data_IF_760520419685
#
_entry.id   IF_760520419685
#
_cell.length_a   1.000
_cell.length_b   1.000
_cell.length_c   1.000
_cell.angle_alpha   90.00
_cell.angle_beta   90.00
_cell.angle_gamma   90.00
#
_symmetry.space_group_name_H-M   'P 1'
#
loop_
_entity.id
_entity.type
_entity.pdbx_description
1 polymer ?
#
# COMPACT_ATOMS: atom_id res chain seq x y z
N UNK A 1 40.80 13.37 -18.15
CA UNK A 1 40.11 11.93 -18.28
C UNK A 1 38.82 10.95 -17.25
N UNK A 2 37.95 11.93 -17.11
CA UNK A 2 36.73 11.90 -15.85
C UNK A 2 36.51 10.10 -15.98
N UNK A 3 35.59 9.87 -14.69
CA UNK A 3 35.16 8.29 -15.23
C UNK A 3 33.41 8.86 -15.15
N UNK A 4 33.51 7.64 -15.89
CA UNK A 4 31.93 7.50 -16.24
C UNK A 4 31.24 6.53 -14.96
N UNK A 5 30.22 7.46 -14.30
CA UNK A 5 29.33 7.06 -13.00
C UNK A 5 27.86 6.71 -13.25
N UNK A 6 27.55 6.40 -14.54
CA UNK A 6 26.26 5.78 -14.72
C UNK A 6 25.96 4.42 -14.60
N UNK A 7 26.42 3.31 -14.13
CA UNK A 7 26.63 1.66 -14.38
C UNK A 7 25.94 1.65 -13.51
N UNK A 8 26.09 1.88 -11.83
CA UNK A 8 25.22 1.15 -10.60
C UNK A 8 23.60 1.12 -10.45
N UNK A 9 23.06 1.70 -11.08
CA UNK A 9 21.48 1.64 -10.96
C UNK A 9 20.70 0.53 -11.69
N UNK A 10 21.44 -0.31 -12.69
CA UNK A 10 20.90 -1.16 -13.22
C UNK A 10 21.06 -2.78 -12.87
N UNK A 11 22.64 -2.41 -11.60
CA UNK A 11 22.62 -3.87 -10.90
C UNK A 11 21.43 -4.37 -9.86
N UNK A 12 20.50 -3.64 -9.12
CA UNK A 12 19.87 -3.63 -8.01
C UNK A 12 18.70 -4.16 -8.98
N UNK A 13 17.79 -3.62 -9.92
CA UNK A 13 17.08 -4.51 -10.64
C UNK A 13 16.89 -5.73 -11.59
N UNK A 14 17.90 -6.28 -11.57
CA UNK A 14 17.96 -7.90 -11.94
C UNK A 14 18.57 -9.00 -11.47
N UNK A 15 18.04 -9.51 -10.44
CA UNK A 15 18.46 -10.34 -9.43
C UNK A 15 17.60 -11.52 -9.20
N UNK A 16 17.14 -12.37 -9.98
CA UNK A 16 16.21 -13.90 -10.06
C UNK A 16 17.36 -14.57 -9.05
N UNK A 17 16.80 -14.94 -7.94
CA UNK A 17 17.90 -15.94 -7.02
C UNK A 17 17.38 -17.84 -7.21
N UNK A 18 18.22 -18.28 -7.76
CA UNK A 18 18.27 -19.66 -8.29
C UNK A 18 19.01 -20.41 -7.57
N UNK A 19 19.59 -20.09 -6.54
CA UNK A 19 20.28 -20.55 -5.22
C UNK A 19 20.30 -20.33 -3.76
N UNK A 20 20.07 -21.21 -2.68
CA UNK A 20 20.21 -20.47 -1.61
C UNK A 20 21.19 -19.24 -1.02
N UNK A 21 22.67 -19.56 -1.54
CA UNK A 21 24.06 -18.94 -1.15
C UNK A 21 24.28 -17.77 -1.98
N UNK A 22 23.34 -17.07 -2.77
CA UNK A 22 22.83 -16.14 -3.57
C UNK A 22 21.55 -15.21 -2.92
N UNK A 23 20.17 -15.87 -2.14
CA UNK A 23 19.57 -15.59 -1.78
C UNK A 23 19.78 -15.42 -0.30
N UNK A 24 21.22 -15.66 0.34
CA UNK A 24 21.79 -14.89 1.60
C UNK A 24 22.75 -13.89 1.09
N UNK A 25 23.32 -13.79 -0.35
CA UNK A 25 24.33 -12.60 -0.28
C UNK A 25 23.13 -11.77 -0.21
N UNK A 26 22.15 -11.72 -1.17
CA UNK A 26 20.94 -10.62 -1.54
C UNK A 26 20.34 -10.32 -0.19
N UNK A 27 20.91 -11.10 0.57
CA UNK A 27 20.01 -10.42 2.45
C UNK A 27 20.60 -9.67 2.91
N UNK A 28 22.17 -9.87 2.53
CA UNK A 28 23.40 -9.25 3.66
C UNK A 28 23.26 -7.70 2.83
N UNK A 29 22.97 -7.85 1.42
CA UNK A 29 23.25 -6.92 0.61
C UNK A 29 22.05 -5.69 1.08
N UNK A 30 20.85 -6.43 1.12
CA UNK A 30 19.90 -5.47 1.33
C UNK A 30 19.54 -5.04 2.92
N UNK A 31 19.87 -5.76 3.83
CA UNK A 31 20.02 -5.31 4.89
C UNK A 31 21.01 -3.82 5.31
N UNK A 32 22.30 -4.34 4.43
CA UNK A 32 23.23 -3.16 4.23
C UNK A 32 22.30 -1.83 3.28
N UNK A 33 22.02 -2.30 2.34
CA UNK A 33 21.15 -0.68 1.45
C UNK A 33 20.21 -0.26 2.82
N UNK A 34 19.46 -1.41 3.16
CA UNK A 34 18.29 -0.54 4.26
C UNK A 34 19.02 0.15 5.27
N UNK A 35 20.28 -0.56 6.18
CA UNK A 35 20.92 -0.13 7.29
C UNK A 35 21.48 1.46 7.21
N UNK A 36 21.74 2.36 8.39
CA UNK A 36 22.71 2.95 8.18
C UNK A 36 24.27 2.29 7.70
N UNK A 37 24.92 3.65 7.28
CA UNK A 37 24.51 5.26 7.12
C UNK A 37 23.42 4.91 5.68
N UNK A 38 23.56 3.75 4.76
CA UNK A 38 23.23 4.22 3.35
C UNK A 38 21.39 4.84 3.30
N UNK A 39 20.41 4.12 4.44
CA UNK A 39 19.21 4.46 4.40
C UNK A 39 18.17 4.25 2.84
N UNK A 40 18.44 3.58 2.35
CA UNK A 40 18.35 3.47 1.13
C UNK A 40 16.49 3.12 0.56
N UNK A 41 15.90 2.90 1.93
CA UNK A 41 14.51 3.39 1.81
C UNK A 41 13.88 4.55 1.34
N UNK A 42 14.33 5.60 2.18
CA UNK A 42 14.45 6.72 2.10
C UNK A 42 14.59 7.61 0.72
N UNK A 43 16.12 6.89 0.23
CA UNK A 43 16.32 7.76 -0.86
C UNK A 43 15.48 6.81 -2.11
N UNK A 44 15.45 5.47 -2.36
CA UNK A 44 13.98 4.89 -3.15
C UNK A 44 12.52 5.96 -2.81
N UNK A 45 11.98 6.13 -1.80
CA UNK A 45 10.96 7.30 -1.39
C UNK A 45 11.11 8.86 -2.58
N UNK A 46 12.20 9.15 -2.15
CA UNK A 46 12.62 10.25 -2.34
C UNK A 46 12.91 10.42 -4.36
N UNK A 47 13.34 8.96 -4.85
CA UNK A 47 13.35 8.50 -6.17
C UNK A 47 11.48 8.38 -6.50
N UNK A 48 11.17 7.74 -5.82
CA UNK A 48 9.91 7.85 -6.43
C UNK A 48 9.33 9.06 -6.63
N UNK A 49 9.19 10.00 -5.43
CA UNK A 49 8.53 11.35 -5.16
C UNK A 49 9.12 11.97 -6.61
N UNK A 50 10.48 12.05 -6.75
CA UNK A 50 11.06 12.95 -8.45
C UNK A 50 10.45 12.05 -9.32
N UNK A 51 10.07 10.91 -9.65
CA UNK A 51 9.65 10.37 -10.92
C UNK A 51 7.96 10.73 -10.85
N UNK A 52 7.44 10.35 -9.86
CA UNK A 52 5.74 11.48 -9.87
C UNK A 52 5.67 12.80 -10.30
N UNK A 53 6.70 13.73 -9.77
CA UNK A 53 7.14 15.16 -10.04
C UNK A 53 7.01 15.08 -11.46
N UNK A 54 8.29 14.15 -12.26
CA UNK A 54 8.10 13.99 -13.55
C UNK A 54 7.11 13.97 -14.06
N UNK A 55 6.14 12.89 -13.75
CA UNK A 55 5.15 12.74 -14.43
C UNK A 55 4.01 13.82 -14.48
N UNK A 56 3.82 14.43 -13.57
CA UNK A 56 2.70 15.57 -13.28
C UNK A 56 2.99 16.64 -14.60
N UNK A 57 4.53 16.98 -14.43
CA UNK A 57 4.73 18.12 -15.30
C UNK A 57 4.59 17.49 -16.65
N UNK A 58 4.72 15.90 -17.57
CA UNK A 58 5.28 15.44 -18.27
C UNK A 58 3.75 15.46 -19.19
N UNK A 59 2.11 14.96 -18.62
CA UNK A 59 1.22 14.61 -18.60
C UNK A 59 0.88 15.49 -19.43
N UNK A 60 0.79 16.51 -19.75
CA UNK A 60 0.37 17.52 -21.49
C UNK A 60 1.24 17.32 -22.17
N UNK A 61 2.94 17.06 -22.60
CA UNK A 61 3.37 17.44 -23.46
C UNK A 61 4.27 16.32 -23.92
N UNK A 62 4.31 15.44 -23.37
CA UNK A 62 5.00 14.34 -23.84
C UNK A 62 4.65 13.31 -24.85
N UNK A 63 5.39 12.63 -25.58
CA UNK A 63 5.10 11.98 -26.37
C UNK A 63 4.95 10.14 -26.16
N UNK A 64 4.15 9.58 -26.67
CA UNK A 64 4.10 7.96 -25.35
C UNK A 64 4.89 7.11 -24.87
N UNK A 65 5.78 6.79 -25.87
CA UNK A 65 7.30 6.38 -25.70
C UNK A 65 7.21 6.57 -24.24
N UNK A 66 7.76 8.47 -24.05
CA UNK A 66 8.31 8.83 -22.52
C UNK A 66 7.22 8.27 -21.62
N UNK A 67 6.13 8.95 -21.34
CA UNK A 67 4.96 8.36 -20.16
C UNK A 67 5.36 6.99 -20.45
N UNK A 68 5.16 6.06 -21.24
CA UNK A 68 5.31 5.06 -20.95
C UNK A 68 6.81 4.72 -19.74
N UNK A 69 8.04 5.35 -20.00
CA UNK A 69 9.06 5.01 -19.54
C UNK A 69 9.05 4.94 -17.66
N UNK A 70 8.43 6.30 -17.62
CA UNK A 70 8.30 7.00 -16.64
C UNK A 70 7.18 5.84 -15.49
N UNK A 71 6.12 5.63 -16.14
CA UNK A 71 5.27 4.43 -15.34
C UNK A 71 5.85 2.96 -15.07
N UNK A 72 6.97 2.74 -16.14
CA UNK A 72 7.94 1.86 -15.37
C UNK A 72 8.63 1.95 -14.92
N UNK A 73 9.46 3.33 -14.51
CA UNK A 73 10.48 3.86 -13.40
C UNK A 73 9.44 3.81 -12.21
N UNK A 74 8.45 3.79 -12.32
CA UNK A 74 7.76 3.98 -11.09
C UNK A 74 7.35 2.70 -10.62
N UNK A 75 7.14 1.57 -11.56
CA UNK A 75 6.84 0.24 -11.26
C UNK A 75 7.98 -0.26 -10.60
N UNK A 76 9.25 -0.03 -10.95
CA UNK A 76 10.71 -0.49 -10.52
C UNK A 76 11.07 0.19 -9.43
N UNK A 77 10.68 1.04 -8.88
CA UNK A 77 10.88 1.52 -7.83
C UNK A 77 10.35 0.90 -6.71
N UNK A 78 9.22 0.94 -6.79
CA UNK A 78 8.15 0.27 -6.22
C UNK A 78 8.44 -1.23 -5.31
N UNK A 79 8.92 -1.94 -6.80
CA UNK A 79 9.34 -3.24 -6.37
C UNK A 79 10.97 -3.23 -5.50
N UNK A 80 11.86 -1.93 -5.42
CA UNK A 80 13.01 -2.33 -5.49
C UNK A 80 12.52 -1.91 -3.73
N UNK A 81 11.54 -1.15 -3.25
CA UNK A 81 11.23 -0.61 -1.81
C UNK A 81 10.17 -2.44 -1.36
N UNK A 82 9.07 -2.66 -1.87
CA UNK A 82 8.94 -4.14 -1.56
C UNK A 82 9.96 -5.34 -1.46
N UNK A 83 11.01 -5.46 -2.25
CA UNK A 83 12.39 -6.29 -1.89
C UNK A 83 12.91 -5.64 -0.74
N UNK A 84 13.03 -4.54 -0.68
CA UNK A 84 13.45 -3.79 1.05
C UNK A 84 12.87 -4.74 1.77
N UNK A 85 11.44 -4.64 2.13
CA UNK A 85 10.74 -5.53 3.46
C UNK A 85 11.21 -6.57 3.40
N UNK A 86 12.29 -7.24 3.20
CA UNK A 86 12.67 -8.51 3.68
C UNK A 86 13.57 -8.41 4.91
N UNK A 87 13.87 -6.80 5.12
CA UNK A 87 14.78 -6.71 6.31
C UNK A 87 13.47 -5.93 7.03
N UNK A 88 13.74 -6.44 8.59
CA UNK A 88 12.37 -5.89 9.29
C UNK A 88 12.59 -4.01 9.66
N UNK A 89 13.58 -3.93 9.37
CA UNK A 89 13.33 -2.36 9.69
C UNK A 89 13.57 -1.53 8.38
N UNK A 90 12.99 -2.18 7.77
CA UNK A 90 12.61 -1.36 6.26
C UNK A 90 11.14 -0.87 6.46
N UNK A 91 10.48 -1.63 6.98
CA UNK A 91 9.00 -1.23 7.54
C UNK A 91 8.43 -0.21 8.37
N UNK A 92 9.52 -0.12 9.40
CA UNK A 92 10.19 1.17 10.41
C UNK A 92 10.68 2.37 9.68
N UNK A 93 10.95 2.23 8.59
CA UNK A 93 11.77 3.42 7.69
C UNK A 93 10.74 3.82 7.25
N UNK A 94 10.08 2.85 6.34
CA UNK A 94 9.14 3.47 5.24
C UNK A 94 7.85 4.11 6.03
N UNK A 95 7.88 4.03 7.32
CA UNK A 95 6.43 4.42 8.60
C UNK A 95 6.83 5.79 8.79
N UNK A 96 8.19 5.77 8.92
CA UNK A 96 8.95 7.00 9.62
C UNK A 96 9.00 8.22 8.68
N UNK A 97 8.64 8.16 7.19
CA UNK A 97 9.06 9.29 6.49
C UNK A 97 7.06 9.33 5.87
N UNK A 98 6.42 10.26 6.41
CA UNK A 98 5.15 11.20 6.48
C UNK A 98 5.35 11.37 4.65
N UNK A 99 6.11 12.32 4.21
CA UNK A 99 6.20 12.06 2.61
C UNK A 99 5.92 11.01 1.46
N UNK A 100 6.63 10.04 2.46
CA UNK A 100 7.13 9.00 1.30
C UNK A 100 5.80 8.21 1.40
N UNK A 101 5.32 8.09 2.46
CA UNK A 101 4.10 7.29 2.64
C UNK A 101 2.62 7.80 1.96
N UNK A 102 2.72 9.74 1.87
CA UNK A 102 1.88 10.08 0.94
C UNK A 102 2.22 10.01 -1.05
N UNK A 103 3.33 9.77 -1.05
CA UNK A 103 4.09 9.40 -2.51
C UNK A 103 3.80 8.09 -2.51
N UNK A 104 3.53 6.77 -1.56
CA UNK A 104 3.20 5.43 -1.72
C UNK A 104 1.94 6.33 -2.10
N UNK A 105 0.73 6.53 -1.58
CA UNK A 105 -0.52 6.78 -1.78
C UNK A 105 -0.66 7.25 -2.75
N UNK A 106 -0.15 8.00 -3.81
CA UNK A 106 -0.17 8.73 -4.32
C UNK A 106 -0.44 7.17 -5.68
N UNK A 107 0.47 6.61 -5.54
CA UNK A 107 0.86 5.22 -6.45
C UNK A 107 -0.39 4.18 -6.99
N UNK A 108 -1.44 4.52 -5.72
CA UNK A 108 -2.96 3.80 -5.61
C UNK A 108 -3.79 4.08 -6.83
N UNK A 109 -3.24 5.34 -7.12
CA UNK A 109 -3.65 6.28 -8.50
C UNK A 109 -3.23 5.59 -9.87
N UNK A 110 -2.16 5.51 -9.87
CA UNK A 110 -1.54 4.92 -11.17
C UNK A 110 -2.09 4.17 -12.07
N UNK A 111 -1.75 4.46 -13.18
CA UNK A 111 -2.70 3.58 -14.60
C UNK A 111 -2.16 2.32 -14.76
N UNK A 112 -0.97 1.73 -13.50
CA UNK A 112 -1.10 0.81 -14.01
C UNK A 112 -1.35 -0.66 -12.59
N UNK A 113 -2.15 -1.44 -13.27
CA UNK A 113 -2.92 -2.14 -11.84
C UNK A 113 -1.49 -2.79 -10.98
N UNK A 114 -0.54 -3.19 -11.94
CA UNK A 114 0.76 -3.89 -10.58
C UNK A 114 0.94 -2.74 -9.94
N UNK A 115 1.54 -1.69 -9.96
CA UNK A 115 2.12 -0.40 -9.59
C UNK A 115 1.16 -0.31 -7.96
N UNK A 116 -0.76 -0.44 -8.45
CA UNK A 116 -1.27 -0.40 -7.56
C UNK A 116 -1.41 -1.62 -6.14
N UNK A 117 -0.93 -2.60 -6.97
CA UNK A 117 -1.13 -3.73 -5.91
C UNK A 117 0.57 -4.16 -5.55
N UNK A 118 1.57 -2.99 -5.90
CA UNK A 118 2.54 -3.04 -5.12
C UNK A 118 2.34 -2.04 -4.00
N UNK A 119 1.89 -0.78 -4.20
CA UNK A 119 1.45 0.34 -2.91
C UNK A 119 0.68 -0.23 -2.11
N UNK A 120 -0.13 -0.90 -2.23
CA UNK A 120 -1.29 -1.29 -1.06
C UNK A 120 -0.24 -2.30 -0.58
N UNK A 121 0.04 -3.40 -1.06
CA UNK A 121 1.46 -4.07 -0.41
C UNK A 121 2.13 -3.24 0.77
N UNK A 122 2.86 -1.84 0.25
CA UNK A 122 3.61 -1.15 0.84
C UNK A 122 3.06 -0.69 2.10
N UNK A 123 2.28 0.29 1.93
CA UNK A 123 1.10 0.29 2.73
C UNK A 123 0.09 -0.13 3.63
N UNK A 124 0.24 -1.71 3.36
CA UNK A 124 -0.44 -2.85 4.60
C UNK A 124 1.11 -2.67 5.43
N UNK A 125 1.84 -3.15 4.66
CA UNK A 125 3.50 -3.47 5.68
C UNK A 125 3.59 -2.21 6.84
N UNK A 126 3.05 -1.08 6.03
CA UNK A 126 3.58 -0.19 7.13
C UNK A 126 2.57 0.40 8.08
N UNK A 127 1.62 -0.31 7.85
CA UNK A 127 0.83 -0.33 9.07
C UNK A 127 0.92 -1.37 10.20
N UNK A 128 1.27 -2.81 10.41
CA UNK A 128 1.77 -3.92 10.49
C UNK A 128 3.29 -3.23 11.37
N UNK A 129 3.21 -4.19 12.68
CA UNK A 129 4.26 -4.28 13.48
C UNK A 129 5.26 -4.74 12.15
N UNK A 130 6.43 -4.71 12.50
CA UNK A 130 6.99 -3.51 13.93
C UNK A 130 6.73 -2.18 13.07
N UNK A 131 6.13 -1.90 11.82
CA UNK A 131 5.58 -0.46 11.65
C UNK A 131 4.94 -0.13 13.07
N UNK A 132 4.91 1.66 12.82
CA UNK A 132 4.01 2.15 14.32
C UNK A 132 2.97 3.00 13.49
N UNK A 133 2.72 2.66 12.19
CA UNK A 133 2.25 3.80 11.23
C UNK A 133 0.73 3.96 10.85
N UNK A 134 0.06 3.80 11.40
CA UNK A 134 -1.46 3.62 11.47
C UNK A 134 -2.14 5.04 11.15
N UNK A 135 -1.04 6.03 12.21
CA UNK A 135 -1.91 7.43 11.59
C UNK A 135 -0.88 8.10 10.91
N UNK A 136 0.42 8.18 10.73
CA UNK A 136 1.12 8.47 9.35
C UNK A 136 0.22 7.77 8.08
N UNK A 137 0.00 6.87 7.94
CA UNK A 137 -1.23 6.17 6.45
C UNK A 137 -1.82 6.43 6.33
N UNK A 138 -2.83 6.72 7.63
CA UNK A 138 -4.49 7.71 7.74
C UNK A 138 -4.01 9.26 7.44
N UNK A 139 -3.33 9.76 7.68
CA UNK A 139 -2.18 11.13 7.23
C UNK A 139 -2.54 11.18 5.70
N UNK A 140 -1.52 10.11 4.79
CA UNK A 140 -1.51 9.82 3.93
C UNK A 140 -2.58 9.86 3.16
N UNK A 141 -3.78 8.97 3.38
CA UNK A 141 -4.42 9.08 2.80
C UNK A 141 -5.60 10.45 3.09
N UNK A 142 -5.18 10.88 3.78
CA UNK A 142 -6.70 12.26 4.17
C UNK A 142 -6.19 13.43 3.20
N UNK A 143 -4.52 13.61 3.29
CA UNK A 143 -4.25 14.12 2.20
C UNK A 143 -4.25 14.21 0.84
N UNK A 144 -4.40 12.89 0.30
CA UNK A 144 -4.88 11.47 -0.82
C UNK A 144 -5.89 12.27 -1.11
N UNK A 145 -6.88 12.12 -0.43
CA UNK A 145 -8.24 12.61 -0.55
C UNK A 145 -8.17 14.11 -0.87
N UNK A 146 -7.69 15.18 -0.36
CA UNK A 146 -7.66 16.47 -0.10
C UNK A 146 -7.23 16.78 -1.73
N UNK A 147 -6.02 16.41 -2.56
CA UNK A 147 -4.94 16.68 -3.58
C UNK A 147 -5.94 16.35 -4.70
N UNK A 148 -6.55 15.18 -4.56
CA UNK A 148 -6.99 14.81 -5.54
C UNK A 148 -8.66 15.01 -5.73
N UNK A 149 -9.49 15.88 -5.01
CA UNK A 149 -10.57 16.26 -4.91
C UNK A 149 -11.57 14.95 -4.70
N UNK A 150 -11.30 14.21 -3.51
CA UNK A 150 -11.91 13.03 -3.32
C UNK A 150 -13.26 13.44 -2.49
N UNK A 151 -14.34 13.37 -2.46
CA UNK A 151 -15.59 13.77 -1.96
C UNK A 151 -15.30 13.43 -0.37
N UNK A 152 -15.10 12.00 -0.24
CA UNK A 152 -15.23 11.19 1.50
C UNK A 152 -13.54 10.38 0.48
N UNK A 153 -13.06 9.92 2.24
CA UNK A 153 -11.70 9.37 1.88
C UNK A 153 -11.97 7.72 1.03
N UNK A 154 -10.84 7.14 0.52
CA UNK A 154 -10.86 6.32 0.06
C UNK A 154 -11.77 5.33 -1.81
N UNK A 155 -12.78 6.50 -1.34
CA UNK A 155 -13.69 6.71 -2.81
C UNK A 155 -13.48 6.29 -4.29
N UNK A 156 -11.99 6.46 -4.34
CA UNK A 156 -11.43 5.99 -5.59
C UNK A 156 -10.89 4.40 -5.26
N UNK A 157 -10.48 4.14 -4.30
CA UNK A 157 -10.12 3.09 -4.13
C UNK A 157 -11.26 1.91 -3.80
N UNK A 158 -12.32 2.21 -3.28
CA UNK A 158 -13.36 1.38 -2.93
C UNK A 158 -13.97 1.31 -4.31
N UNK A 159 -14.16 2.76 -5.44
CA UNK A 159 -14.38 2.33 -6.49
C UNK A 159 -13.72 1.22 -7.34
N UNK A 160 -12.81 1.76 -7.72
CA UNK A 160 -11.41 0.81 -8.16
C UNK A 160 -11.73 -0.84 -7.57
N UNK A 161 -12.06 -1.19 -6.44
CA UNK A 161 -11.79 -2.47 -6.07
C UNK A 161 -13.24 -3.27 -6.54
N UNK A 162 -14.54 -2.21 -6.61
CA UNK A 162 -15.54 -2.72 -7.04
C UNK A 162 -15.87 -3.33 -8.64
N UNK A 163 -14.97 -2.07 -9.37
CA UNK A 163 -14.99 -1.76 -10.95
C UNK A 163 -13.95 -2.92 -11.19
N UNK A 164 -12.69 -3.72 -10.86
CA UNK A 164 -11.44 -3.88 -11.08
C UNK A 164 -11.25 -5.26 -12.15
N UNK A 165 -12.57 -5.02 -12.87
CA UNK A 165 -12.81 -5.94 -14.16
C UNK A 165 -11.92 -7.11 -13.50
N UNK A 166 -11.90 -8.01 -13.04
CA UNK A 166 -12.12 -9.04 -12.64
C UNK A 166 -10.42 -9.30 -12.35
N UNK A 167 -9.92 -8.32 -11.89
CA UNK A 167 -8.35 -8.95 -11.42
C UNK A 167 -8.13 -8.73 -10.01
N UNK A 168 -7.68 -10.49 -9.48
CA UNK A 168 -8.05 -10.70 -8.35
C UNK A 168 -6.83 -10.55 -7.25
N UNK A 169 -5.97 -9.98 -8.15
CA UNK A 169 -4.71 -9.42 -6.99
C UNK A 169 -4.99 -8.42 -6.65
N UNK A 170 -5.44 -7.34 -7.51
CA UNK A 170 -5.66 -5.68 -6.86
C UNK A 170 -6.91 -6.03 -6.26
N UNK A 171 -7.87 -6.78 -6.10
CA UNK A 171 -9.26 -7.30 -5.12
C UNK A 171 -8.31 -7.30 -3.88
N UNK A 172 -7.47 -8.78 -3.65
CA UNK A 172 -6.96 -9.42 -2.59
C UNK A 172 -6.28 -8.04 -2.11
N UNK A 173 -4.85 -7.70 -2.69
CA UNK A 173 -4.36 -6.52 -2.01
C UNK A 173 -4.84 -5.33 -1.34
N UNK A 174 -6.15 -4.97 -1.96
CA UNK A 174 -6.83 -3.68 -1.45
C UNK A 174 -7.67 -4.05 0.13
N UNK A 175 -8.37 -5.56 -0.32
CA UNK A 175 -8.92 -6.41 0.77
C UNK A 175 -8.07 -6.80 2.29
N UNK A 176 -6.62 -6.83 1.93
CA UNK A 176 -5.80 -6.80 2.52
C UNK A 176 -5.47 -5.34 3.43
N UNK A 177 -5.31 -4.52 2.39
CA UNK A 177 -5.22 -3.45 3.02
C UNK A 177 -5.85 -3.07 4.03
N UNK A 178 -7.36 -2.54 2.99
CA UNK A 178 -8.46 -2.67 4.27
C UNK A 178 -8.46 -3.30 5.84
N UNK A 179 -8.49 -4.20 5.42
CA UNK A 179 -8.61 -4.82 6.82
C UNK A 179 -7.28 -4.65 7.80
N UNK A 180 -6.62 -4.88 7.25
CA UNK A 180 -4.59 -4.12 8.34
C UNK A 180 -5.16 -2.79 8.90
N UNK A 181 -5.95 -1.94 7.89
CA UNK A 181 -5.90 -0.50 8.00
C UNK A 181 -6.97 -0.62 9.78
N UNK A 182 -8.15 -0.90 9.53
CA UNK A 182 -9.07 -1.41 10.59
C UNK A 182 -8.28 -1.99 11.76
N UNK A 183 -7.87 -3.38 11.42
CA UNK A 183 -7.23 -3.65 12.76
C UNK A 183 -6.46 -3.13 13.26
N UNK A 184 -5.10 -2.30 12.48
CA UNK A 184 -4.31 -1.31 13.45
C UNK A 184 -4.48 0.14 13.83
N UNK A 185 -6.16 0.20 13.78
CA UNK A 185 -6.86 1.23 14.34
C UNK A 185 -6.15 1.36 15.78
N UNK A 186 -6.38 2.88 16.57
CA UNK A 186 -5.88 2.74 17.58
C UNK A 186 -6.49 2.99 19.05
N UNK A 187 -7.99 2.88 18.69
CA UNK A 187 -8.76 2.52 19.31
C UNK A 187 -10.05 1.60 18.53
N UNK A 188 -10.74 1.10 19.26
CA UNK A 188 -12.66 1.17 18.96
C UNK A 188 -13.02 1.72 18.13
N UNK A 189 -12.90 3.00 18.74
CA UNK A 189 -13.63 4.36 18.57
C UNK A 189 -13.37 4.48 17.02
N UNK A 190 -11.91 4.67 16.67
CA UNK A 190 -11.20 5.24 15.34
C UNK A 190 -12.14 4.42 14.32
N UNK A 191 -11.67 2.46 15.05
CA UNK A 191 -12.14 1.85 13.65
C UNK A 191 -13.83 2.03 13.53
N UNK A 192 -14.63 2.46 14.52
CA UNK A 192 -16.00 3.04 14.05
C UNK A 192 -16.07 3.87 13.02
N UNK A 193 -15.26 5.23 13.23
CA UNK A 193 -15.54 6.18 12.37
C UNK A 193 -14.38 5.22 11.17
N UNK A 194 -13.61 4.76 10.88
CA UNK A 194 -13.20 4.63 9.65
C UNK A 194 -14.01 3.59 8.97
N UNK A 195 -14.64 2.98 9.68
CA UNK A 195 -15.75 1.69 9.18
C UNK A 195 -17.09 2.82 8.74
N UNK A 196 -17.13 3.95 9.19
CA UNK A 196 -18.38 4.77 8.78
C UNK A 196 -17.47 5.45 7.56
N UNK A 197 -16.47 6.08 7.13
CA UNK A 197 -16.35 6.53 6.11
C UNK A 197 -15.98 5.76 5.30
N UNK A 198 -15.60 4.08 5.32
CA UNK A 198 -15.42 3.18 4.25
C UNK A 198 -17.19 2.86 3.81
N UNK A 199 -18.18 3.00 4.38
CA UNK A 199 -19.68 3.19 4.02
C UNK A 199 -19.84 3.97 2.72
N UNK A 200 -19.48 5.59 3.56
CA UNK A 200 -19.55 6.68 2.67
C UNK A 200 -19.26 6.76 1.31
N UNK A 201 -17.81 6.13 1.43
CA UNK A 201 -17.23 5.61 0.05
C UNK A 201 -17.75 4.41 -0.68
N UNK A 202 -18.97 3.97 -0.13
CA UNK A 202 -20.03 3.01 -1.24
C UNK A 202 -19.23 1.52 -0.96
N UNK A 203 -18.39 1.11 0.05
CA UNK A 203 -18.01 0.13 0.57
C UNK A 203 -19.20 -0.95 1.31
N UNK A 204 -20.15 -1.49 0.70
CA UNK A 204 -21.01 -2.02 1.60
C UNK A 204 -21.07 -3.54 1.48
N UNK A 205 -21.69 -4.38 2.32
CA UNK A 205 -21.63 -5.87 2.12
C UNK A 205 -22.56 -6.45 0.85
N UNK A 206 -22.81 -5.57 -0.22
CA UNK A 206 -23.68 -5.97 -1.27
C UNK A 206 -22.29 -5.57 -2.07
N UNK A 207 -21.43 -4.45 -2.31
CA UNK A 207 -20.43 -4.42 -2.60
C UNK A 207 -19.33 -5.51 -2.16
N UNK A 208 -18.66 -5.85 -0.97
CA UNK A 208 -17.79 -7.10 -0.55
C UNK A 208 -18.25 -8.44 -0.98
N UNK A 209 -19.62 -8.90 -1.44
CA UNK A 209 -20.06 -10.04 -2.11
C UNK A 209 -19.63 -9.65 -3.69
N UNK A 210 -19.59 -8.53 -4.35
CA UNK A 210 -18.90 -8.70 -5.80
C UNK A 210 -17.52 -8.84 -5.97
N UNK A 211 -17.11 -8.00 -4.80
CA UNK A 211 -15.35 -8.69 -4.90
C UNK A 211 -14.85 -9.92 -4.74
N UNK A 212 -15.71 -10.72 -4.01
CA UNK A 212 -15.78 -12.40 -3.80
C UNK A 212 -15.63 -12.67 -4.87
N UNK A 213 -17.03 -12.64 -5.29
CA UNK A 213 -17.11 -13.14 -6.71
C UNK A 213 -16.44 -13.93 -8.01
N UNK A 214 -14.96 -12.72 -7.43
CA UNK A 214 -13.73 -13.08 -8.41
C UNK A 214 -12.86 -13.98 -8.66
N UNK A 215 -13.06 -14.61 -7.59
CA UNK A 215 -11.96 -16.01 -7.35
C UNK A 215 -12.06 -17.34 -5.98
N UNK A 216 -12.31 -18.70 -5.80
CA UNK A 216 -11.67 -19.46 -4.95
C UNK A 216 -10.38 -19.06 -4.78
N UNK A 217 -9.77 -18.77 -3.57
CA UNK A 217 -8.72 -18.23 -2.85
C UNK A 217 -9.28 -18.27 -1.60
N UNK A 218 -8.31 -19.19 -0.79
CA UNK A 218 -8.78 -19.15 0.72
C UNK A 218 -8.25 -18.75 1.46
N UNK A 219 -8.72 -17.37 1.67
CA UNK A 219 -8.26 -16.44 2.66
C UNK A 219 -9.34 -16.08 3.57
N UNK A 220 -8.61 -16.67 4.80
CA UNK A 220 -9.46 -16.26 6.82
C UNK A 220 -9.03 -15.21 6.32
N UNK A 221 -9.34 -14.30 5.67
CA UNK A 221 -10.00 -12.82 5.64
C UNK A 221 -10.88 -12.28 6.27
N UNK A 222 -11.83 -13.28 7.34
CA UNK A 222 -12.85 -13.01 7.17
C UNK A 222 -13.50 -12.48 8.36
N UNK A 223 -12.27 -12.49 9.92
CA UNK A 223 -13.24 -11.64 10.80
C UNK A 223 -13.65 -10.17 10.99
N UNK A 224 -12.56 -9.57 10.70
CA UNK A 224 -13.04 -7.62 10.33
C UNK A 224 -14.19 -7.36 9.33
N UNK A 225 -14.31 -8.04 8.37
CA UNK A 225 -15.24 -7.70 7.09
C UNK A 225 -16.82 -8.72 7.43
N UNK A 226 -16.88 -10.01 8.18
CA UNK A 226 -17.57 -10.51 8.62
C UNK A 226 -18.37 -9.59 9.81
N UNK A 227 -17.44 -9.24 10.81
CA UNK A 227 -17.78 -8.29 11.79
C UNK A 227 -18.55 -6.58 11.23
N UNK A 228 -17.59 -6.04 10.20
CA UNK A 228 -18.53 -5.00 8.98
C UNK A 228 -19.91 -5.46 8.90
N UNK A 229 -20.00 -6.88 8.75
CA UNK A 229 -21.17 -6.90 7.59
C UNK A 229 -22.38 -7.73 9.35
N UNK A 230 -21.76 -7.74 10.34
CA UNK A 230 -22.93 -8.11 11.32
C UNK A 230 -22.60 -6.97 12.28
N UNK A 231 -21.95 -5.89 12.33
CA UNK A 231 -22.30 -4.57 13.56
C UNK A 231 -23.11 -3.36 12.45
N UNK A 232 -23.22 -3.76 11.26
CA UNK A 232 -23.76 -2.71 10.38
C UNK A 232 -25.55 -3.16 10.71
N UNK A 233 -25.64 -4.31 11.56
CA UNK A 233 -27.29 -4.16 12.22
C UNK A 233 -26.86 -3.91 14.00
N UNK A 234 -26.04 -3.48 14.65
CA UNK A 234 -26.35 -3.20 16.13
C UNK A 234 -25.98 -1.90 16.39
N UNK A 235 -26.27 -0.80 16.48
CA UNK A 235 -26.18 0.14 17.35
C UNK A 235 -26.32 -0.22 18.66
N UNK A 236 -24.93 -0.33 19.51
CA UNK A 236 -25.18 -0.19 20.69
C UNK A 236 -23.45 -1.22 21.47
N UNK A 237 -22.72 -0.17 21.94
CA UNK A 237 -22.19 -0.08 22.72
C UNK A 237 -22.69 -1.06 23.55
N UNK A 238 -22.69 -2.43 24.02
CA UNK A 238 -22.58 -2.93 25.49
C UNK A 238 -21.69 -4.19 25.70
N UNK A 239 -20.09 -4.54 25.82
CA UNK A 239 -19.70 -5.60 26.16
C UNK A 239 -19.55 -5.91 26.94
N UNK A 240 -20.58 -5.67 28.24
CA UNK A 240 -21.04 -6.22 29.68
C UNK A 240 -22.24 -7.06 29.71
N UNK A 241 -22.68 -7.56 28.83
CA UNK A 241 -24.04 -8.17 28.46
C UNK A 241 -23.65 -9.52 28.43
N UNK A 242 -22.13 -10.00 28.15
CA UNK A 242 -21.31 -11.15 27.78
C UNK A 242 -20.97 -11.70 29.23
N UNK A 243 -20.91 -11.33 30.37
CA UNK A 243 -20.61 -11.54 31.29
C UNK A 243 -21.74 -12.82 32.60
N UNK A 244 -22.81 -12.76 32.22
CA UNK A 244 -24.05 -12.77 32.75
C UNK A 244 -25.04 -14.34 32.44
N UNK A 245 -23.94 -15.08 31.72
CA UNK A 245 -25.05 -16.22 31.09
C UNK A 245 -23.73 -16.94 31.46
N UNK A 246 -23.31 -17.56 32.31
CA UNK A 246 -22.95 -18.93 33.04
C UNK A 246 -21.77 -19.82 32.03
#
# INVERSE_FOLDING_TARGET
MSPDRTDTSTHIIAVTPTSRLATNCIFGFVQEFVGDPLDGVTLLLELLRAVQLSQAAQQARCPPPLLRRVLLDEHSCLQCLKSCLRCPDAARRLSSSPAGLFTLAVCIMSNVSKSRVVALELLTRACEPPGCGHTPVSEALSTLRLRFGEPVRFRFLVGMLISAGGCPELQAAGLRFLNTFLDTAPSQQHRLYLQAELEQAGFTTAAIRKVRCSESVGLNTTSALANYATEAGQSHIDLDMLKNLE
#
